data_IF_144754875075
#
_entry.id   IF_144754875075
#
_cell.length_a   1.000
_cell.length_b   1.000
_cell.length_c   1.000
_cell.angle_alpha   90.00
_cell.angle_beta   90.00
_cell.angle_gamma   90.00
#
_symmetry.space_group_name_H-M   'P 1'
#
loop_
_entity.id
_entity.type
_entity.pdbx_description
1 polymer ?
#
# COMPACT_ATOMS: atom_id res chain seq x y z
N UNK A 1 16.99 12.58 -14.34
CA UNK A 1 17.63 11.54 -13.71
C UNK A 1 17.84 11.02 -13.32
N UNK A 2 19.65 9.96 -13.71
CA UNK A 2 19.80 8.82 -13.81
C UNK A 2 20.27 8.24 -12.78
N UNK A 3 20.46 7.50 -12.09
CA UNK A 3 20.78 6.49 -10.51
C UNK A 3 21.32 5.04 -11.13
N UNK A 4 22.54 4.69 -10.20
CA UNK A 4 23.09 3.22 -10.46
C UNK A 4 23.41 3.22 -8.81
N UNK A 5 22.73 2.09 -8.30
CA UNK A 5 22.62 1.82 -6.73
C UNK A 5 23.35 0.58 -7.08
N UNK A 6 24.12 0.04 -6.17
CA UNK A 6 24.88 -1.33 -6.01
C UNK A 6 23.80 -1.84 -4.37
N UNK A 7 23.83 -3.39 -4.23
CA UNK A 7 23.29 -4.15 -3.73
C UNK A 7 23.95 -5.15 -3.31
N UNK A 8 24.94 -5.15 -2.33
CA UNK A 8 25.67 -6.23 -1.81
C UNK A 8 24.53 -7.71 -1.23
N UNK A 9 25.10 -8.97 -1.34
CA UNK A 9 24.62 -9.91 -1.15
C UNK A 9 25.29 -9.82 0.85
N UNK A 10 23.75 -10.65 0.84
CA UNK A 10 23.57 -10.17 2.28
C UNK A 10 24.19 -11.45 3.18
N UNK A 11 25.11 -11.27 4.71
CA UNK A 11 26.17 -12.71 4.89
C UNK A 11 25.31 -14.16 4.95
N UNK A 12 24.08 -14.15 5.17
CA UNK A 12 23.20 -14.88 5.18
C UNK A 12 23.02 -15.95 3.74
N UNK A 13 23.12 -15.05 2.33
CA UNK A 13 22.90 -15.60 1.42
C UNK A 13 24.55 -16.24 1.16
N UNK A 14 25.66 -15.91 1.60
CA UNK A 14 26.69 -16.29 1.41
C UNK A 14 27.65 -17.57 2.12
N UNK A 15 26.63 -17.96 3.08
CA UNK A 15 26.80 -19.12 4.34
C UNK A 15 25.92 -20.29 4.33
N UNK A 16 26.63 -21.47 4.55
CA UNK A 16 25.59 -22.11 4.61
C UNK A 16 24.75 -22.68 6.15
N UNK A 17 23.72 -22.26 6.05
CA UNK A 17 22.59 -22.49 7.37
C UNK A 17 22.03 -23.48 7.40
N UNK A 18 22.83 -24.78 8.06
CA UNK A 18 21.93 -25.92 8.90
C UNK A 18 20.78 -25.41 9.80
N UNK A 19 19.36 -25.71 9.29
CA UNK A 19 18.57 -25.84 10.32
C UNK A 19 17.97 -27.12 10.85
N UNK A 20 18.27 -27.60 11.83
CA UNK A 20 18.01 -29.47 12.45
C UNK A 20 16.77 -29.42 12.66
N UNK A 21 16.37 -28.09 13.06
CA UNK A 21 14.99 -28.74 13.08
C UNK A 21 14.23 -29.44 12.16
N UNK A 22 14.53 -29.01 10.74
CA UNK A 22 13.49 -29.38 9.25
C UNK A 22 14.85 -30.40 8.89
N UNK A 23 15.37 -31.80 8.87
CA UNK A 23 15.80 -32.29 8.26
C UNK A 23 15.36 -32.69 6.73
N UNK A 24 14.80 -32.25 5.84
CA UNK A 24 14.27 -32.25 4.89
C UNK A 24 13.97 -30.94 3.93
N UNK A 25 14.91 -29.85 5.09
CA UNK A 25 15.34 -28.29 4.49
C UNK A 25 16.52 -28.13 4.57
N UNK A 26 17.38 -27.51 3.09
CA UNK A 26 18.48 -27.05 3.47
C UNK A 26 18.64 -25.63 2.75
N UNK A 27 19.13 -24.53 3.42
CA UNK A 27 18.89 -23.16 3.15
C UNK A 27 21.57 -22.98 2.60
N UNK A 28 21.19 -23.70 1.39
CA UNK A 28 22.73 -23.05 0.86
C UNK A 28 23.00 -22.09 0.65
N UNK A 29 24.13 -21.57 1.20
CA UNK A 29 24.88 -20.55 0.75
C UNK A 29 25.35 -20.50 -0.81
N UNK A 30 25.76 -19.51 -1.05
CA UNK A 30 26.70 -18.99 -2.48
C UNK A 30 27.65 -18.08 -2.27
N UNK A 31 29.00 -18.38 -2.03
CA UNK A 31 29.88 -17.45 -2.05
C UNK A 31 30.07 -17.08 -3.27
N UNK A 32 29.50 -17.38 -4.57
CA UNK A 32 30.02 -16.81 -5.86
C UNK A 32 28.68 -15.82 -6.43
N UNK A 33 28.15 -15.35 -5.41
CA UNK A 33 26.97 -14.40 -5.67
C UNK A 33 27.55 -12.95 -5.98
N UNK A 34 27.02 -12.60 -7.21
CA UNK A 34 27.56 -11.33 -7.78
C UNK A 34 27.06 -10.00 -7.07
N UNK A 35 27.04 -8.57 -6.75
CA UNK A 35 26.74 -7.58 -6.04
C UNK A 35 25.52 -7.81 -7.43
N UNK A 36 24.20 -7.05 -6.99
CA UNK A 36 23.08 -6.47 -7.41
C UNK A 36 22.97 -5.00 -8.17
N UNK A 37 22.97 -5.03 -9.10
CA UNK A 37 23.01 -3.24 -9.95
C UNK A 37 21.78 -2.60 -10.00
N UNK A 38 21.32 -1.85 -9.49
CA UNK A 38 19.79 -1.33 -10.38
C UNK A 38 20.48 -0.06 -11.23
N UNK A 39 20.02 0.15 -12.23
CA UNK A 39 20.30 1.02 -13.44
C UNK A 39 18.71 1.76 -13.39
N UNK A 40 18.60 3.23 -12.60
CA UNK A 40 17.30 4.01 -12.97
C UNK A 40 17.34 4.95 -13.47
N UNK A 41 15.91 5.37 -14.33
CA UNK A 41 16.13 6.56 -15.09
C UNK A 41 14.78 6.89 -14.70
N UNK A 42 14.62 8.66 -14.05
CA UNK A 42 13.69 9.29 -13.83
C UNK A 42 13.30 10.42 -14.51
N UNK A 43 12.12 10.66 -14.61
CA UNK A 43 11.41 12.19 -15.04
C UNK A 43 10.43 12.88 -14.13
N UNK A 44 10.33 14.02 -13.92
CA UNK A 44 9.88 14.63 -12.74
C UNK A 44 9.29 15.93 -13.56
N UNK A 45 8.14 16.33 -14.09
CA UNK A 45 7.70 17.80 -14.20
C UNK A 45 6.86 17.95 -12.93
N UNK A 46 7.30 19.52 -12.61
CA UNK A 46 6.04 20.19 -11.49
C UNK A 46 5.65 21.97 -12.24
N UNK A 47 3.91 22.11 -12.06
CA UNK A 47 3.72 23.06 -12.53
C UNK A 47 3.18 23.00 -10.91
N UNK A 48 3.06 24.56 -10.85
CA UNK A 48 2.40 25.21 -9.19
C UNK A 48 2.13 26.71 -9.67
N UNK A 49 0.85 26.88 -9.51
CA UNK A 49 0.29 28.29 -10.14
C UNK A 49 0.85 29.44 -8.87
N UNK A 50 1.59 30.22 -9.60
CA UNK A 50 2.57 31.28 -9.13
C UNK A 50 2.06 32.27 -7.54
N UNK A 51 0.65 32.52 -8.21
CA UNK A 51 0.41 33.85 -7.66
C UNK A 51 -0.54 33.51 -6.15
N UNK A 52 -1.24 31.94 -6.36
CA UNK A 52 -2.47 31.31 -5.65
C UNK A 52 -1.81 29.74 -4.56
N UNK A 53 -1.47 29.07 -5.12
CA UNK A 53 -1.06 28.09 -5.21
C UNK A 53 -2.36 26.90 -5.28
N UNK A 54 -3.26 27.32 -6.04
CA UNK A 54 -5.16 26.93 -6.40
C UNK A 54 -4.41 25.93 -7.18
N UNK A 55 -3.63 25.37 -8.07
CA UNK A 55 -3.41 24.37 -8.67
C UNK A 55 -2.02 24.08 -8.41
N UNK A 56 -2.04 22.63 -8.42
CA UNK A 56 -0.59 21.91 -8.80
C UNK A 56 -0.92 20.72 -9.51
N UNK A 57 0.30 20.26 -10.39
CA UNK A 57 0.24 19.43 -11.07
C UNK A 57 1.81 18.88 -11.14
N UNK A 58 1.96 17.79 -10.52
CA UNK A 58 3.36 16.85 -10.99
C UNK A 58 3.18 15.83 -11.63
N UNK A 59 3.56 15.35 -12.84
CA UNK A 59 3.88 14.14 -13.52
C UNK A 59 5.39 13.53 -13.37
N UNK A 60 5.52 12.51 -13.09
CA UNK A 60 6.61 11.68 -13.34
C UNK A 60 6.65 10.49 -13.77
N UNK A 61 7.92 9.91 -14.41
CA UNK A 61 7.81 8.96 -14.59
C UNK A 61 9.69 8.01 -14.30
N UNK A 62 9.64 7.17 -14.91
CA UNK A 62 11.09 6.29 -14.47
C UNK A 62 10.86 4.76 -15.18
N UNK A 63 12.04 4.07 -14.98
CA UNK A 63 12.37 3.29 -15.98
C UNK A 63 13.42 2.86 -15.03
N UNK A 64 13.69 1.28 -14.78
CA UNK A 64 14.74 0.53 -13.36
C UNK A 64 15.05 -0.92 -14.47
N UNK A 65 15.90 -1.20 -14.60
CA UNK A 65 16.17 -2.48 -14.83
C UNK A 65 17.97 -2.92 -13.65
N UNK A 66 17.47 -4.54 -13.39
CA UNK A 66 18.18 -4.89 -12.36
C UNK A 66 19.03 -6.11 -12.96
N UNK A 67 20.43 -5.89 -12.58
CA UNK A 67 21.28 -6.63 -13.55
C UNK A 67 21.90 -7.57 -11.89
N UNK A 68 22.09 -9.00 -12.18
CA UNK A 68 22.32 -9.75 -11.22
C UNK A 68 21.24 -9.80 -10.01
N UNK A 69 20.17 -9.51 -10.10
CA UNK A 69 19.33 -9.91 -9.03
C UNK A 69 18.87 -10.68 -8.12
N UNK A 70 19.01 -10.69 -6.86
CA UNK A 70 19.15 -12.38 -6.15
C UNK A 70 17.93 -12.51 -6.14
N UNK A 71 17.84 -14.52 -6.40
CA UNK A 71 16.36 -14.88 -6.72
C UNK A 71 16.90 -16.22 -6.01
N UNK A 72 16.47 -17.23 -5.26
CA UNK A 72 16.46 -18.15 -4.77
C UNK A 72 15.84 -19.96 -5.17
N UNK A 73 16.77 -20.32 -6.01
CA UNK A 73 16.48 -21.58 -6.73
C UNK A 73 16.36 -22.47 -5.62
N UNK A 74 15.27 -23.60 -5.76
CA UNK A 74 14.90 -24.71 -4.92
C UNK A 74 15.23 -25.82 -6.07
N UNK A 75 16.20 -26.54 -5.13
CA UNK A 75 17.03 -27.90 -5.58
C UNK A 75 15.71 -29.09 -4.91
N UNK A 76 15.17 -30.08 -5.38
CA UNK A 76 14.47 -31.01 -5.02
C UNK A 76 14.91 -32.14 -5.49
N UNK A 77 15.08 -33.09 -4.16
CA UNK A 77 16.32 -34.04 -4.60
C UNK A 77 15.08 -35.21 -4.39
N UNK A 78 14.61 -36.24 -5.16
CA UNK A 78 13.52 -37.27 -5.45
C UNK A 78 13.89 -38.35 -3.94
N UNK A 79 15.03 -39.23 -4.05
CA UNK A 79 15.54 -40.26 -2.96
C UNK A 79 15.95 -39.60 -2.18
N UNK A 80 16.30 -38.56 -1.68
CA UNK A 80 16.15 -38.75 -0.13
C UNK A 80 15.24 -37.54 0.44
N UNK A 81 14.33 -36.60 -0.53
CA UNK A 81 12.97 -36.06 -0.11
C UNK A 81 13.26 -34.41 0.19
N UNK A 82 14.86 -34.02 0.49
CA UNK A 82 16.12 -32.82 0.67
C UNK A 82 15.68 -31.78 -0.43
N UNK A 83 15.29 -30.66 0.03
CA UNK A 83 14.58 -29.58 -0.47
C UNK A 83 15.76 -28.42 -0.14
N UNK A 84 17.16 -28.63 -1.30
CA UNK A 84 18.33 -27.21 -0.85
C UNK A 84 17.23 -26.06 -1.57
N UNK A 85 17.53 -24.76 -0.92
CA UNK A 85 17.36 -23.38 -1.43
C UNK A 85 18.75 -22.70 -1.49
N UNK A 86 18.77 -22.31 -2.84
CA UNK A 86 20.51 -21.42 -3.13
C UNK A 86 20.08 -20.16 -3.47
N UNK A 87 20.57 -19.19 -2.76
CA UNK A 87 20.48 -17.77 -3.41
C UNK A 87 20.96 -18.17 -4.77
N UNK A 88 20.59 -17.34 -6.50
CA UNK A 88 21.13 -17.39 -7.08
C UNK A 88 20.90 -16.09 -7.70
N UNK A 89 22.05 -15.21 -8.90
CA UNK A 89 21.93 -13.95 -9.71
C UNK A 89 21.19 -14.13 -10.55
N UNK A 90 19.94 -13.87 -10.98
CA UNK A 90 19.51 -13.16 -11.96
C UNK A 90 19.03 -12.12 -13.54
N UNK A 91 19.15 -12.03 -14.25
CA UNK A 91 18.80 -10.88 -15.45
C UNK A 91 17.96 -11.13 -16.06
N UNK A 92 17.06 -9.87 -16.21
CA UNK A 92 15.96 -9.62 -16.86
C UNK A 92 14.97 -9.15 -16.84
N UNK A 93 15.00 -9.10 -14.95
CA UNK A 93 13.86 -8.11 -14.40
C UNK A 93 14.05 -6.78 -14.52
N UNK A 94 12.95 -5.87 -14.71
CA UNK A 94 12.96 -4.43 -15.35
C UNK A 94 11.23 -4.15 -14.61
N UNK A 95 11.31 -2.64 -14.37
CA UNK A 95 10.02 -2.23 -14.23
C UNK A 95 9.73 -0.84 -14.81
N UNK A 96 8.98 -0.13 -15.87
CA UNK A 96 7.88 1.00 -16.10
C UNK A 96 7.32 1.74 -15.44
N UNK A 97 6.92 2.89 -14.84
CA UNK A 97 6.30 3.32 -13.93
C UNK A 97 6.12 4.48 -14.44
N UNK A 98 4.63 5.60 -13.98
CA UNK A 98 4.33 6.83 -14.21
C UNK A 98 3.54 7.07 -13.02
N UNK A 99 3.25 8.39 -12.73
CA UNK A 99 2.58 9.02 -12.19
C UNK A 99 2.19 10.22 -12.38
N UNK A 100 0.55 10.92 -12.04
CA UNK A 100 0.47 11.84 -11.87
C UNK A 100 -0.60 12.71 -11.02
N UNK A 101 -0.08 13.77 -10.42
CA UNK A 101 -0.50 14.14 -9.23
C UNK A 101 -1.67 15.51 -9.74
N UNK A 102 -2.33 15.82 -9.47
CA UNK A 102 -3.10 16.89 -9.67
C UNK A 102 -4.05 17.47 -8.08
N UNK A 103 -3.69 18.71 -8.51
CA UNK A 103 -4.39 19.61 -7.14
C UNK A 103 -4.72 20.90 -7.64
N UNK A 104 -6.26 20.91 -7.18
CA UNK A 104 -6.93 22.53 -7.59
C UNK A 104 -8.00 23.01 -6.51
N UNK A 105 -7.57 24.57 -6.25
CA UNK A 105 -9.02 24.89 -5.09
C UNK A 105 -9.81 25.98 -6.08
N UNK A 106 -10.99 25.70 -6.16
CA UNK A 106 -11.85 25.90 -7.07
C UNK A 106 -12.88 26.96 -5.81
N UNK A 107 -13.45 28.09 -7.27
CA UNK A 107 -13.99 29.18 -6.60
C UNK A 107 -13.36 30.16 -5.67
N UNK A 108 -14.28 31.23 -5.67
CA UNK A 108 -13.59 32.81 -5.34
C UNK A 108 -13.18 32.26 -3.50
N UNK A 109 -13.92 32.07 -3.23
CA UNK A 109 -13.65 31.32 -1.38
C UNK A 109 -13.14 30.16 -1.20
N UNK A 110 -12.35 29.92 -2.28
CA UNK A 110 -11.54 28.42 -1.99
C UNK A 110 -12.12 27.13 -1.68
N UNK A 111 -13.83 26.70 -1.37
CA UNK A 111 -14.02 26.09 -0.74
C UNK A 111 -14.08 24.47 -0.73
N UNK A 112 -13.74 24.51 -2.65
CA UNK A 112 -14.04 23.18 -2.95
C UNK A 112 -11.86 22.76 -3.28
N UNK A 113 -11.53 21.81 -2.99
CA UNK A 113 -10.75 20.89 -3.07
C UNK A 113 -10.75 19.67 -4.35
N UNK A 114 -10.00 19.48 -5.35
CA UNK A 114 -9.80 18.63 -6.18
C UNK A 114 -9.29 17.93 -6.12
N UNK A 115 -8.45 16.97 -5.97
CA UNK A 115 -7.54 16.18 -5.69
C UNK A 115 -7.33 14.92 -6.86
N UNK A 116 -6.22 14.25 -7.53
CA UNK A 116 -6.44 13.11 -8.05
C UNK A 116 -4.91 12.53 -7.92
N UNK A 117 -4.75 11.31 -7.80
CA UNK A 117 -3.25 10.94 -8.35
C UNK A 117 -3.53 9.54 -8.92
N UNK A 118 -2.77 9.66 -10.07
CA UNK A 118 -2.75 8.46 -11.01
C UNK A 118 -1.23 7.73 -11.17
N UNK A 119 -1.70 6.81 -10.95
CA UNK A 119 -0.48 5.74 -11.02
C UNK A 119 -0.68 4.64 -12.17
N UNK A 120 0.87 4.37 -12.53
CA UNK A 120 0.96 3.33 -13.91
C UNK A 120 2.15 2.55 -13.09
N UNK A 121 1.93 1.56 -13.38
CA UNK A 121 3.67 0.15 -13.21
C UNK A 121 3.24 -0.95 -14.32
N UNK A 122 4.59 -1.19 -14.61
CA UNK A 122 4.67 -2.32 -15.72
C UNK A 122 5.91 -2.78 -14.97
N UNK A 123 5.72 -4.04 -13.98
CA UNK A 123 6.71 -4.95 -13.69
C UNK A 123 6.92 -5.94 -14.26
N UNK A 124 7.90 -6.18 -15.29
CA UNK A 124 8.28 -7.54 -15.65
C UNK A 124 9.74 -8.28 -14.85
N UNK A 125 8.79 -9.24 -13.88
CA UNK A 125 10.03 -10.21 -12.61
C UNK A 125 9.91 -11.56 -13.52
N UNK A 126 11.41 -11.73 -12.89
CA UNK A 126 12.52 -13.38 -12.89
C UNK A 126 12.52 -13.80 -11.68
N UNK A 127 12.64 -15.03 -11.90
CA UNK A 127 12.09 -15.86 -10.92
C UNK A 127 12.66 -17.48 -10.50
N UNK A 128 13.57 -17.99 -9.89
CA UNK A 128 13.65 -19.49 -10.23
C UNK A 128 12.72 -19.75 -9.31
N UNK A 129 12.85 -20.99 -9.97
CA UNK A 129 10.95 -21.50 -9.66
C UNK A 129 11.43 -23.35 -9.54
N UNK A 130 10.77 -23.90 -8.11
CA UNK A 130 11.19 -25.14 -8.45
C UNK A 130 10.29 -25.68 -9.74
N UNK A 131 10.48 -26.80 -10.03
CA UNK A 131 9.91 -27.85 -10.73
C UNK A 131 9.80 -29.58 -10.19
N UNK A 132 8.65 -29.73 -10.29
CA UNK A 132 8.92 -31.51 -9.64
C UNK A 132 9.38 -32.41 -10.57
N UNK A 133 9.17 -31.99 -12.11
CA UNK A 133 9.76 -32.98 -12.97
C UNK A 133 11.56 -32.69 -13.10
N UNK A 134 12.06 -31.43 -12.96
CA UNK A 134 13.22 -30.83 -13.46
C UNK A 134 14.21 -31.12 -12.11
N UNK A 135 15.36 -31.48 -12.14
CA UNK A 135 16.54 -31.72 -11.70
C UNK A 135 16.75 -30.60 -10.82
N UNK A 136 16.71 -29.04 -11.79
CA UNK A 136 17.15 -27.94 -11.61
C UNK A 136 16.14 -26.31 -11.60
N UNK A 137 16.21 -25.93 -11.05
CA UNK A 137 15.20 -24.53 -10.63
C UNK A 137 15.09 -24.12 -12.58
N UNK A 138 13.95 -23.82 -13.04
CA UNK A 138 13.85 -23.02 -13.84
C UNK A 138 13.83 -21.45 -13.86
N UNK A 139 13.76 -21.06 -14.87
CA UNK A 139 13.45 -19.60 -14.84
C UNK A 139 11.99 -19.00 -15.09
N UNK A 140 11.56 -18.21 -14.18
CA UNK A 140 10.10 -18.14 -14.76
C UNK A 140 9.77 -16.43 -15.02
N UNK A 141 9.13 -16.40 -15.83
CA UNK A 141 8.75 -15.29 -15.98
C UNK A 141 7.10 -14.56 -15.88
N UNK A 142 6.70 -13.37 -14.87
CA UNK A 142 5.90 -12.74 -14.63
C UNK A 142 5.52 -11.14 -14.87
N UNK A 143 4.43 -11.05 -15.82
CA UNK A 143 4.32 -9.86 -16.18
C UNK A 143 3.12 -9.09 -15.17
N UNK A 144 3.39 -8.04 -14.88
CA UNK A 144 2.52 -7.24 -13.53
C UNK A 144 2.23 -6.04 -13.96
N UNK A 145 0.72 -5.90 -14.35
CA UNK A 145 0.64 -4.40 -14.63
C UNK A 145 -0.47 -4.00 -13.71
N UNK A 146 -0.10 -2.80 -13.34
CA UNK A 146 -0.89 -2.24 -12.46
C UNK A 146 -1.58 -0.70 -12.45
N UNK A 147 -2.31 -0.12 -12.20
CA UNK A 147 -3.29 0.86 -12.55
C UNK A 147 -3.76 1.27 -10.97
N UNK A 148 -3.92 1.77 -10.56
CA UNK A 148 -4.33 3.09 -9.54
C UNK A 148 -4.58 4.33 -9.33
N UNK A 149 -5.83 4.66 -8.99
CA UNK A 149 -6.64 6.28 -8.98
C UNK A 149 -7.03 6.59 -8.01
N UNK A 150 -6.55 7.77 -7.47
CA UNK A 150 -7.07 8.27 -6.00
C UNK A 150 -7.79 9.77 -6.27
N UNK A 151 -8.97 9.56 -6.87
CA UNK A 151 -9.81 10.71 -6.55
C UNK A 151 -10.45 11.38 -5.44
N UNK A 152 -10.64 12.51 -4.65
CA UNK A 152 -11.19 13.26 -3.87
C UNK A 152 -11.73 14.41 -4.31
N UNK A 153 -12.72 15.00 -3.70
CA UNK A 153 -13.25 16.11 -3.54
C UNK A 153 -13.78 16.58 -2.36
N UNK A 154 -13.28 17.67 -1.83
CA UNK A 154 -13.67 18.37 -0.57
C UNK A 154 -14.55 19.20 -0.82
N UNK A 155 -15.55 20.19 -0.16
CA UNK A 155 -16.62 21.08 0.28
C UNK A 155 -15.96 21.12 1.70
N UNK A 156 -15.67 22.56 1.64
CA UNK A 156 -15.58 23.58 3.27
C UNK A 156 -16.55 24.85 3.33
N UNK A 157 -17.29 24.76 4.19
CA UNK A 157 -18.29 26.16 4.68
C UNK A 157 -17.92 26.28 5.99
N UNK A 158 -17.63 27.11 6.72
CA UNK A 158 -16.84 27.58 7.81
C UNK A 158 -16.14 26.16 8.30
N UNK A 159 -17.19 25.32 9.58
CA UNK A 159 -16.60 24.08 9.83
C UNK A 159 -16.75 22.83 9.33
N UNK A 160 -17.92 23.14 8.37
CA UNK A 160 -18.46 22.24 7.81
C UNK A 160 -17.37 21.65 6.74
N UNK A 161 -17.49 19.90 6.63
CA UNK A 161 -16.30 19.82 5.54
C UNK A 161 -17.25 18.23 4.97
N UNK A 162 -17.35 18.56 3.79
CA UNK A 162 -18.20 16.94 2.81
C UNK A 162 -17.65 16.92 2.07
N UNK A 163 -16.78 15.65 2.01
CA UNK A 163 -15.72 15.11 1.22
C UNK A 163 -16.52 13.72 0.42
N UNK A 164 -15.79 13.58 -0.85
CA UNK A 164 -15.98 12.29 -1.46
C UNK A 164 -14.80 11.67 -1.65
N UNK A 165 -14.44 10.48 -1.91
CA UNK A 165 -13.13 9.69 -2.71
C UNK A 165 -13.76 8.50 -3.06
N UNK A 166 -12.60 7.93 -3.99
CA UNK A 166 -12.76 7.31 -5.34
C UNK A 166 -11.44 6.68 -5.07
N UNK A 167 -11.49 5.57 -4.81
CA UNK A 167 -10.28 4.70 -5.00
C UNK A 167 -10.13 3.75 -5.66
N UNK A 168 -9.12 3.16 -7.27
CA UNK A 168 -9.41 2.76 -8.27
C UNK A 168 -7.95 1.60 -7.69
N UNK A 169 -8.03 0.37 -7.74
CA UNK A 169 -7.18 -0.17 -7.90
C UNK A 169 -6.65 -1.63 -8.85
N UNK A 170 -6.64 -1.90 -10.22
CA UNK A 170 -6.81 -2.61 -11.36
C UNK A 170 -5.26 -3.30 -11.31
N UNK A 171 -5.05 -4.46 -10.94
CA UNK A 171 -3.95 -5.19 -10.94
C UNK A 171 -3.95 -6.39 -12.31
N UNK A 172 -3.24 -6.80 -13.36
CA UNK A 172 -3.15 -7.77 -14.17
C UNK A 172 -1.98 -8.38 -14.07
N UNK A 173 -2.02 -9.70 -14.01
CA UNK A 173 -0.78 -10.27 -13.66
C UNK A 173 -0.65 -11.75 -14.73
N UNK A 174 -0.02 -12.30 -15.64
CA UNK A 174 0.42 -12.81 -16.56
C UNK A 174 1.82 -13.93 -16.41
N UNK A 175 1.55 -14.93 -16.56
CA UNK A 175 2.67 -15.86 -16.19
C UNK A 175 3.00 -16.44 -18.18
N UNK A 176 3.95 -15.80 -18.11
CA UNK A 176 4.56 -15.97 -19.58
C UNK A 176 4.90 -17.85 -19.56
N UNK A 177 5.31 -18.21 -18.31
CA UNK A 177 5.20 -20.07 -18.90
C UNK A 177 4.43 -20.31 -18.39
N UNK A 178 3.28 -19.87 -18.55
CA UNK A 178 1.79 -20.68 -18.41
C UNK A 178 1.43 -21.20 -16.58
N UNK A 179 2.42 -21.17 -15.95
CA UNK A 179 2.80 -21.63 -14.33
C UNK A 179 0.65 -21.47 -14.23
N UNK A 180 0.33 -20.01 -14.14
CA UNK A 180 -1.37 -20.25 -13.57
C UNK A 180 -1.77 -19.29 -14.35
N UNK A 181 -3.11 -19.49 -14.62
CA UNK A 181 -3.75 -18.56 -15.64
C UNK A 181 -3.71 -16.96 -15.32
N UNK A 182 -3.88 -16.16 -16.50
CA UNK A 182 -3.84 -14.78 -15.96
C UNK A 182 -4.79 -14.29 -15.50
N UNK A 183 -4.68 -13.41 -14.33
CA UNK A 183 -5.18 -12.96 -13.02
C UNK A 183 -5.59 -11.47 -13.15
N UNK A 184 -6.85 -11.20 -12.91
CA UNK A 184 -6.86 -9.73 -13.06
C UNK A 184 -7.99 -9.51 -12.19
N UNK A 185 -7.91 -9.00 -11.52
CA UNK A 185 -8.20 -8.28 -10.45
C UNK A 185 -8.73 -6.79 -9.93
N UNK A 186 -10.03 -6.00 -10.00
CA UNK A 186 -10.20 -4.30 -9.01
C UNK A 186 -10.68 -4.73 -7.94
N UNK A 187 -10.40 -3.48 -7.61
CA UNK A 187 -10.51 -2.95 -6.22
C UNK A 187 -10.96 -1.69 -6.58
N UNK A 188 -12.50 -1.50 -6.27
CA UNK A 188 -12.67 0.15 -6.26
C UNK A 188 -13.67 0.22 -5.32
N UNK A 189 -12.64 1.45 -4.09
CA UNK A 189 -13.41 1.56 -3.09
C UNK A 189 -13.85 3.32 -3.17
N UNK A 190 -15.16 3.51 -2.57
CA UNK A 190 -15.89 4.96 -2.83
C UNK A 190 -16.45 5.26 -1.99
N UNK A 191 -16.77 6.77 -1.48
CA UNK A 191 -17.75 7.14 -0.44
C UNK A 191 -17.62 8.20 -0.12
N UNK A 192 -18.27 8.99 1.39
CA UNK A 192 -18.32 10.19 1.28
C UNK A 192 -18.09 10.50 2.90
N UNK A 193 -17.72 11.24 2.80
CA UNK A 193 -17.22 11.50 4.43
C UNK A 193 -18.05 13.29 4.82
N UNK A 194 -18.95 13.07 6.13
CA UNK A 194 -19.34 14.68 6.68
C UNK A 194 -18.55 14.89 8.19
N UNK A 195 -18.23 15.97 8.02
CA UNK A 195 -18.18 16.65 9.49
C UNK A 195 -18.27 17.68 9.35
N UNK A 196 -19.16 18.16 10.72
CA UNK A 196 -19.91 19.06 11.27
C UNK A 196 -20.10 19.55 12.72
N UNK A 197 -19.87 20.65 12.86
CA UNK A 197 -20.50 20.96 14.15
C UNK A 197 -22.31 20.81 14.16
N UNK A 198 -22.39 20.56 15.90
CA UNK A 198 -23.62 20.65 16.13
C UNK A 198 -24.30 21.57 17.27
N UNK A 199 -25.01 21.40 17.13
CA UNK A 199 -26.17 22.40 18.73
C UNK A 199 -25.23 22.22 19.40
N UNK A 200 -25.74 22.83 20.82
CA UNK A 200 -24.59 22.74 22.11
C UNK A 200 -23.23 22.22 21.96
N UNK A 201 -22.66 22.60 20.93
CA UNK A 201 -21.21 22.63 20.92
C UNK A 201 -20.42 20.93 20.64
N UNK A 202 -21.55 20.60 20.34
CA UNK A 202 -21.46 18.99 19.53
C UNK A 202 -20.48 19.23 18.34
N UNK A 203 -19.87 18.04 17.76
CA UNK A 203 -19.54 17.96 16.51
C UNK A 203 -19.74 16.16 16.54
N UNK A 204 -20.44 16.48 14.74
CA UNK A 204 -20.59 14.82 14.40
C UNK A 204 -19.31 14.54 13.18
N UNK A 205 -19.33 13.68 13.38
CA UNK A 205 -17.97 12.91 12.04
C UNK A 205 -18.87 11.94 11.41
N UNK A 206 -18.69 11.72 10.32
CA UNK A 206 -19.44 10.25 9.61
C UNK A 206 -18.64 9.71 8.43
N UNK A 207 -18.06 8.74 8.25
CA UNK A 207 -17.56 8.11 6.77
C UNK A 207 -18.54 7.09 6.24
N UNK A 208 -19.10 6.52 5.23
CA UNK A 208 -19.88 5.50 4.45
C UNK A 208 -19.16 5.55 2.89
N UNK A 209 -18.26 4.09 2.71
CA UNK A 209 -17.45 3.45 1.94
C UNK A 209 -18.09 2.20 1.42
N UNK A 210 -18.30 2.27 0.12
CA UNK A 210 -17.88 1.06 -0.50
C UNK A 210 -16.82 0.18 -0.62
N UNK A 211 -16.22 -0.95 -0.37
CA UNK A 211 -15.48 -1.96 -0.82
C UNK A 211 -15.66 -3.10 -1.38
N UNK A 212 -15.57 -2.57 -2.76
CA UNK A 212 -16.18 -3.30 -4.25
C UNK A 212 -14.88 -4.08 -4.44
N UNK A 213 -15.35 -5.56 -4.69
CA UNK A 213 -13.73 -6.69 -5.37
C UNK A 213 -14.24 -7.38 -6.06
N UNK A 214 -13.47 -7.64 -7.20
CA UNK A 214 -13.89 -8.44 -8.34
C UNK A 214 -12.37 -9.05 -9.40
N UNK A 215 -12.73 -10.05 -9.71
CA UNK A 215 -12.04 -10.90 -10.79
C UNK A 215 -11.13 -12.11 -9.74
N UNK A 216 -11.76 -12.19 -8.72
CA UNK A 216 -11.11 -12.94 -8.05
C UNK A 216 -11.80 -14.70 -7.72
N UNK A 217 -10.45 -15.05 -8.11
CA UNK A 217 -11.16 -17.20 -8.78
C UNK A 217 -12.40 -17.71 -7.67
N UNK A 218 -11.70 -17.62 -6.57
CA UNK A 218 -13.34 -17.37 -5.45
C UNK A 218 -14.16 -16.82 -5.52
N UNK A 219 -15.01 -17.07 -6.02
CA UNK A 219 -16.35 -15.99 -6.07
C UNK A 219 -16.45 -15.23 -4.75
N UNK A 220 -16.59 -16.07 -3.27
CA UNK A 220 -16.51 -15.62 -1.48
C UNK A 220 -16.15 -14.33 -1.68
N UNK A 221 -15.22 -13.82 -2.63
CA UNK A 221 -14.53 -12.83 -2.83
C UNK A 221 -14.69 -11.71 -3.36
N UNK A 222 -15.38 -11.91 -4.44
CA UNK A 222 -15.96 -11.11 -5.34
C UNK A 222 -17.20 -10.34 -4.77
N UNK A 223 -16.79 -9.43 -3.75
CA UNK A 223 -17.85 -8.42 -2.46
C UNK A 223 -18.09 -7.03 -3.20
N UNK A 224 -18.97 -6.54 -2.65
CA UNK A 224 -19.26 -5.39 -2.36
C UNK A 224 -19.55 -5.20 -0.74
N UNK A 225 -18.67 -4.45 0.33
CA UNK A 225 -18.68 -4.21 1.43
C UNK A 225 -18.86 -2.97 1.77
N UNK A 226 -20.05 -2.42 2.77
CA UNK A 226 -20.08 -1.25 2.92
C UNK A 226 -19.60 -0.67 4.49
N UNK A 227 -18.88 -0.33 5.08
CA UNK A 227 -18.25 0.18 6.24
C UNK A 227 -19.13 1.52 6.65
N UNK A 228 -19.55 1.64 7.40
CA UNK A 228 -20.17 2.85 8.10
C UNK A 228 -19.27 2.69 9.29
N UNK A 229 -18.60 4.33 10.04
CA UNK A 229 -18.03 4.81 10.94
C UNK A 229 -18.65 6.03 11.33
N UNK A 230 -19.18 6.24 12.60
CA UNK A 230 -19.65 8.16 13.19
C UNK A 230 -18.82 8.03 14.18
N UNK A 231 -18.30 9.36 14.56
CA UNK A 231 -18.23 9.53 15.70
C UNK A 231 -19.39 10.90 15.96
N UNK A 232 -19.44 11.13 17.35
CA UNK A 232 -19.62 12.09 18.16
C UNK A 232 -18.48 12.80 19.27
N UNK A 233 -18.41 13.92 19.05
CA UNK A 233 -17.22 14.62 20.32
C UNK A 233 -18.04 15.79 21.18
N UNK A 234 -17.97 15.99 21.83
CA UNK A 234 -17.88 17.21 22.39
C UNK A 234 -16.27 17.58 23.48
N UNK A 235 -16.63 19.02 23.26
CA UNK A 235 -15.17 19.90 24.39
C UNK A 235 -16.19 19.98 25.22
N UNK A 236 -15.53 19.64 26.49
CA UNK A 236 -16.20 20.36 27.84
C UNK A 236 -15.30 21.23 28.62
N UNK A 237 -15.56 21.77 29.90
CA UNK A 237 -14.82 22.61 30.53
C UNK A 237 -14.30 23.82 29.92
N UNK A 238 -13.87 25.55 30.69
CA UNK A 238 -14.51 26.38 30.22
C UNK A 238 -12.71 26.85 29.36
N UNK A 239 -11.68 26.12 29.65
CA UNK A 239 -10.85 25.94 28.57
C UNK A 239 -10.71 25.30 27.60
N UNK A 240 -12.12 24.18 27.31
CA UNK A 240 -12.28 23.05 26.54
C UNK A 240 -10.75 21.99 26.86
N UNK A 241 -10.42 21.51 27.92
CA UNK A 241 -9.78 21.06 28.24
C UNK A 241 -9.91 19.38 28.14
N UNK A 242 -11.21 19.28 28.58
CA UNK A 242 -12.12 17.87 28.24
C UNK A 242 -12.33 17.56 27.07
N UNK A 243 -12.39 16.51 25.91
CA UNK A 243 -13.14 16.01 25.12
C UNK A 243 -13.60 14.41 25.38
N UNK A 244 -15.09 14.69 25.45
CA UNK A 244 -15.50 13.45 25.24
C UNK A 244 -15.84 13.08 23.96
N UNK A 245 -15.43 11.79 23.43
CA UNK A 245 -15.96 11.41 22.52
C UNK A 245 -16.23 9.83 22.39
N UNK A 246 -17.73 9.55 21.53
CA UNK A 246 -18.32 8.45 20.71
C UNK A 246 -17.81 7.75 19.88
N UNK A 247 -17.17 6.70 19.39
CA UNK A 247 -16.88 6.62 18.16
C UNK A 247 -17.94 4.99 17.98
N UNK A 248 -18.20 4.93 16.97
CA UNK A 248 -18.86 3.68 15.98
C UNK A 248 -18.06 3.37 15.08
N UNK A 249 -17.10 2.03 15.22
CA UNK A 249 -16.82 1.81 13.85
C UNK A 249 -17.57 0.37 13.44
N UNK A 250 -17.27 0.64 11.93
CA UNK A 250 -18.05 -0.83 11.26
C UNK A 250 -19.76 -0.83 11.65
N UNK A 251 -20.49 0.39 11.70
CA UNK A 251 -21.79 -0.16 12.25
C UNK A 251 -22.41 -0.96 11.42
N UNK A 252 -22.33 -1.25 9.87
CA UNK A 252 -23.01 -2.53 9.31
C UNK A 252 -22.12 -4.07 9.23
N UNK A 253 -20.87 -4.08 10.02
CA UNK A 253 -20.57 -5.43 10.58
C UNK A 253 -20.18 -6.19 9.18
N UNK A 254 -19.81 -5.17 8.73
CA UNK A 254 -19.20 -5.78 6.91
C UNK A 254 -17.84 -5.28 6.35
N UNK A 255 -17.11 -5.08 7.64
CA UNK A 255 -15.54 -5.06 6.86
C UNK A 255 -14.87 -5.96 6.57
N UNK A 256 -14.28 -6.00 5.45
CA UNK A 256 -13.44 -7.13 5.11
C UNK A 256 -12.19 -8.11 5.65
N UNK A 257 -12.23 -8.76 6.06
CA UNK A 257 -11.06 -9.47 6.89
C UNK A 257 -10.11 -10.64 6.26
N UNK A 258 -10.32 -10.86 4.68
CA UNK A 258 -9.76 -11.46 3.76
C UNK A 258 -8.55 -10.57 2.88
N UNK A 259 -7.59 -10.76 3.28
CA UNK A 259 -5.85 -10.27 2.33
C UNK A 259 -5.54 -11.52 1.05
N UNK A 260 -5.35 -11.06 0.27
CA UNK A 260 -4.94 -11.63 -0.99
C UNK A 260 -3.69 -11.62 -1.50
N UNK A 261 -2.35 -12.08 -1.10
CA UNK A 261 -1.27 -11.60 -1.96
C UNK A 261 -1.34 -12.77 -3.26
N UNK A 262 -0.33 -12.28 -4.16
CA UNK A 262 0.24 -12.90 -5.39
C UNK A 262 1.45 -12.72 -5.66
N UNK A 263 2.67 -13.54 -6.05
CA UNK A 263 3.66 -13.58 -6.36
C UNK A 263 4.24 -14.67 -7.47
N UNK A 264 5.40 -14.65 -7.90
CA UNK A 264 5.80 -15.54 -8.77
C UNK A 264 5.67 -17.09 -8.40
N UNK A 265 5.07 -17.03 -7.14
CA UNK A 265 5.60 -19.11 -6.68
C UNK A 265 4.06 -19.40 -6.93
N UNK A 266 2.89 -18.38 -6.81
CA UNK A 266 1.21 -18.55 -6.73
C UNK A 266 0.21 -17.52 -5.91
N UNK A 267 -0.77 -17.84 -5.40
CA UNK A 267 -1.16 -16.88 -4.23
C UNK A 267 -1.48 -17.56 -3.14
N UNK A 268 -1.37 -16.65 -1.94
CA UNK A 268 -1.88 -17.01 -0.66
C UNK A 268 -3.14 -15.81 -0.27
N UNK A 269 -4.15 -16.42 0.31
CA UNK A 269 -4.86 -15.96 1.28
C UNK A 269 -4.88 -15.89 2.38
N UNK A 270 -4.99 -14.65 2.94
CA UNK A 270 -4.90 -14.66 4.51
C UNK A 270 -6.19 -14.33 5.48
N UNK A 271 -6.69 -15.17 5.89
CA UNK A 271 -8.18 -14.48 6.40
C UNK A 271 -7.70 -14.03 8.47
N UNK A 272 -7.95 -12.74 8.22
CA UNK A 272 -8.00 -12.45 9.79
C UNK A 272 -9.10 -12.71 10.70
N UNK A 273 -8.49 -12.94 12.03
CA UNK A 273 -10.16 -13.07 12.74
C UNK A 273 -9.87 -11.58 13.44
N UNK A 274 -10.80 -10.49 13.11
CA UNK A 274 -10.70 -8.92 13.39
C UNK A 274 -12.29 -8.91 13.93
N UNK A 275 -11.90 -8.14 15.13
CA UNK A 275 -13.52 -7.40 15.79
C UNK A 275 -14.35 -6.43 14.78
N UNK A 276 -15.27 -7.13 13.65
CA UNK A 276 -15.63 -6.08 12.87
C UNK A 276 -16.44 -4.77 12.89
N UNK A 277 -17.02 -4.37 14.33
CA UNK A 277 -17.54 -3.63 14.73
C UNK A 277 -17.85 -3.69 16.94
N UNK A 278 -17.61 -2.26 16.58
CA UNK A 278 -16.94 -1.98 18.29
C UNK A 278 -17.75 -0.54 18.44
N UNK A 279 -18.20 0.21 19.45
CA UNK A 279 -18.60 1.55 19.82
C UNK A 279 -17.29 1.45 21.22
N UNK A 280 -16.66 2.80 20.83
CA UNK A 280 -15.97 3.13 21.92
C UNK A 280 -16.24 4.68 23.10
N UNK A 281 -15.56 4.54 23.56
CA UNK A 281 -16.30 5.71 24.58
C UNK A 281 -14.56 6.54 24.82
N UNK A 282 -14.03 7.46 24.23
CA UNK A 282 -12.74 8.52 24.79
C UNK A 282 -13.24 9.23 25.81
N UNK A 283 -12.42 9.15 26.77
CA UNK A 283 -12.17 11.03 27.63
C UNK A 283 -10.81 11.24 27.05
N UNK A 284 -10.38 12.56 26.96
CA UNK A 284 -9.34 13.29 26.71
C UNK A 284 -9.05 14.42 27.68
N UNK A 285 -8.14 14.32 28.33
CA UNK A 285 -7.88 15.94 29.15
C UNK A 285 -6.48 16.24 28.26
N UNK A 286 -6.51 17.26 28.38
CA UNK A 286 -5.53 17.79 27.58
C UNK A 286 -5.06 18.75 28.56
N UNK A 287 -3.47 18.85 28.95
CA UNK A 287 -2.92 19.82 29.81
C UNK A 287 -2.20 20.61 29.16
N UNK A 288 -2.79 21.93 29.14
CA UNK A 288 -2.49 23.06 28.62
C UNK A 288 -0.96 23.84 29.58
N UNK A 289 0.24 22.87 29.48
CA UNK A 289 1.05 23.38 30.41
C UNK A 289 1.58 24.71 29.71
N UNK A 290 1.57 25.93 29.63
CA UNK A 290 2.22 26.85 29.36
C UNK A 290 3.10 27.23 29.91
N UNK A 291 4.25 27.42 28.84
CA UNK A 291 5.50 27.54 29.48
C UNK A 291 5.84 28.85 30.45
N UNK A 292 6.21 28.65 31.58
CA UNK A 292 7.06 29.13 33.04
C UNK A 292 7.43 30.70 31.65
N UNK A 293 6.85 31.88 31.45
CA UNK A 293 7.88 33.26 31.33
C UNK A 293 8.88 32.94 31.96
N UNK A 294 10.00 33.05 31.19
CA UNK A 294 11.27 33.52 31.63
C UNK A 294 11.67 34.06 32.38
N UNK A 295 11.88 34.39 33.67
CA UNK A 295 12.23 35.95 34.02
C UNK A 295 13.26 36.51 32.71
N UNK A 296 12.83 37.61 32.16
CA UNK A 296 13.60 38.44 31.44
C UNK A 296 14.78 39.21 32.32
N UNK A 297 15.80 38.95 32.14
CA UNK A 297 16.43 40.14 33.28
C UNK A 297 16.89 41.31 32.30
N UNK A 298 15.77 42.23 33.18
CA UNK A 298 16.03 43.63 33.51
C UNK A 298 17.78 43.66 33.15
N UNK A 299 18.19 43.84 32.17
CA UNK A 299 19.76 45.04 32.02
C UNK A 299 19.20 45.93 31.43
#
# INVERSE_FOLDING_TARGET
>A
IGTIMNRLPELSYLIDRNDSSDPLWHDAGNPSLKTSREYSLEAVYRFRERNDYMRSIEVSGGYSEWENSFSFGRFYNPETGLTTVRPMNINGTWRAWAKGNYSRLLGKAKRWNISNDLGFSFDHSLDYVSDREAASPIKSAVDNLNVTDHFRVDYRINEMRLGAKADLTWRKQKSLDGRFATNSFTHFNYGVTLSTPLIWGFHFGTDIMAYYRRGYADASMNTTDWVWNAELSRPLGRRKQWLIKAIGFDLLQQIPNVRREVNNQGWQETRYNTKPSYVMLHVVYRLDVKPKKSPMSKK
#
